data_IF_604198317931
#
_entry.id   IF_604198317931
#
_cell.length_a   1.000
_cell.length_b   1.000
_cell.length_c   1.000
_cell.angle_alpha   90.00
_cell.angle_beta   90.00
_cell.angle_gamma   90.00
#
_symmetry.space_group_name_H-M   'P 1'
#
loop_
_entity.id
_entity.type
_entity.pdbx_description
1 polymer ?
#
# COMPACT_ATOMS: atom_id res chain seq x y z
N UNK A 1 -3.25 24.01 -4.42
CA UNK A 1 -3.44 23.35 -4.65
C UNK A 1 -4.52 22.81 -3.45
N UNK A 2 -5.53 22.03 -3.55
CA UNK A 2 -6.52 21.51 -3.43
C UNK A 2 -5.88 20.65 -2.02
N UNK A 3 -5.81 21.05 -0.73
CA UNK A 3 -5.56 20.15 0.25
C UNK A 3 -6.71 18.83 0.04
N UNK A 4 -6.16 17.87 1.04
CA UNK A 4 -7.06 16.78 1.30
C UNK A 4 -8.33 16.93 1.83
N UNK A 5 -9.42 16.41 1.72
CA UNK A 5 -10.67 16.83 2.28
C UNK A 5 -11.08 16.35 3.68
N UNK A 6 -11.21 17.31 4.35
CA UNK A 6 -11.37 17.72 6.14
C UNK A 6 -11.45 16.12 6.89
N UNK A 7 -12.23 15.27 6.75
CA UNK A 7 -12.53 14.09 6.80
C UNK A 7 -11.46 13.03 6.82
N UNK A 8 -10.80 13.23 5.72
CA UNK A 8 -9.31 12.18 5.92
C UNK A 8 -8.30 12.75 6.68
N UNK A 9 -8.11 14.24 6.69
CA UNK A 9 -7.11 14.82 7.59
C UNK A 9 -7.67 14.27 8.99
N UNK A 10 -8.66 14.17 9.37
CA UNK A 10 -9.53 14.36 10.62
C UNK A 10 -8.77 12.48 11.31
N UNK A 11 -9.31 11.75 10.10
CA UNK A 11 -8.86 10.24 10.10
C UNK A 11 -7.57 10.18 10.51
N UNK A 12 -6.60 10.42 9.59
CA UNK A 12 -4.79 10.54 9.97
C UNK A 12 -4.79 10.99 11.26
N UNK A 13 -5.20 12.59 11.59
CA UNK A 13 -5.12 12.43 13.13
C UNK A 13 -5.23 11.75 14.37
N UNK A 14 -6.44 11.14 13.88
CA UNK A 14 -7.09 10.04 15.10
C UNK A 14 -5.98 8.86 15.48
N UNK A 15 -5.42 8.97 14.66
CA UNK A 15 -3.98 7.83 14.83
C UNK A 15 -3.26 8.16 16.43
N UNK A 16 -3.22 7.10 17.39
CA UNK A 16 -2.69 7.12 18.11
C UNK A 16 -0.86 7.19 18.20
N UNK A 17 -0.31 7.39 19.05
CA UNK A 17 1.27 6.65 19.25
C UNK A 17 1.18 5.27 19.26
N UNK A 18 0.31 4.40 19.18
CA UNK A 18 0.65 3.19 18.77
C UNK A 18 0.93 2.94 17.12
N UNK A 19 0.14 3.97 16.62
CA UNK A 19 0.73 3.77 15.24
C UNK A 19 2.51 3.84 14.78
N UNK A 20 3.31 4.01 15.55
CA UNK A 20 4.48 3.69 15.49
C UNK A 20 5.01 2.37 15.22
N UNK A 21 4.45 1.19 16.47
CA UNK A 21 4.47 0.04 15.91
C UNK A 21 3.62 -0.65 16.06
N UNK A 22 2.31 -0.36 15.31
CA UNK A 22 1.50 -1.16 15.45
C UNK A 22 0.47 -0.31 13.91
N UNK A 23 0.96 -1.10 12.37
CA UNK A 23 -0.10 -0.75 11.35
C UNK A 23 -1.49 -0.83 11.29
N UNK A 24 -2.11 -1.42 12.30
CA UNK A 24 -3.67 -1.67 12.25
C UNK A 24 -4.09 0.24 12.38
N UNK A 25 -3.64 0.70 13.55
CA UNK A 25 -3.66 2.19 13.55
C UNK A 25 -4.24 3.31 12.17
N UNK A 26 -3.64 2.57 10.61
CA UNK A 26 -3.48 3.35 9.57
C UNK A 26 -4.87 2.49 8.66
N UNK A 27 -5.33 1.49 9.56
CA UNK A 27 -6.02 0.42 8.17
C UNK A 27 -7.14 1.17 8.19
N UNK A 28 -8.00 2.33 8.92
CA UNK A 28 -8.99 2.64 9.11
C UNK A 28 -9.21 4.08 7.95
N UNK A 29 -7.81 4.95 8.32
CA UNK A 29 -7.61 6.23 7.57
C UNK A 29 -7.21 5.87 5.91
N UNK A 30 -6.38 4.61 5.99
CA UNK A 30 -6.38 4.13 4.79
C UNK A 30 -7.63 3.70 3.85
N UNK A 31 -8.19 2.81 4.26
CA UNK A 31 -9.46 2.27 3.79
C UNK A 31 -10.44 3.89 3.35
N UNK A 32 -10.38 4.75 4.27
CA UNK A 32 -11.36 6.07 3.88
C UNK A 32 -10.74 6.66 3.27
N UNK A 33 -8.84 6.67 2.65
CA UNK A 33 -8.96 7.57 1.60
C UNK A 33 -8.84 6.41 0.68
N UNK A 34 -9.18 5.08 0.23
CA UNK A 34 -9.34 4.43 -0.83
C UNK A 34 -10.85 4.49 -0.97
N UNK A 35 -10.95 4.66 -0.24
CA UNK A 35 -13.03 4.65 -0.84
C UNK A 35 -13.34 5.68 -1.43
N UNK A 36 -12.64 7.29 -1.15
CA UNK A 36 -12.81 9.06 -1.41
C UNK A 36 -12.09 8.30 -2.65
N UNK A 37 -10.68 7.94 -3.04
CA UNK A 37 -10.21 8.37 -4.35
C UNK A 37 -10.94 6.70 -4.96
N UNK A 38 -11.25 6.67 -4.82
CA UNK A 38 -11.95 4.81 -5.69
C UNK A 38 -13.62 4.51 -5.29
N UNK A 39 -14.38 5.78 -5.67
CA UNK A 39 -15.16 5.47 -5.67
C UNK A 39 -16.38 4.61 -6.03
N UNK A 40 -17.17 3.59 -5.54
CA UNK A 40 -18.05 2.03 -5.52
C UNK A 40 -18.93 2.86 -7.34
N UNK A 41 -19.38 3.75 -7.93
CA UNK A 41 -20.30 4.56 -8.78
C UNK A 41 -19.28 3.99 -9.55
N UNK A 42 -17.84 4.30 -9.98
CA UNK A 42 -16.86 3.66 -10.75
C UNK A 42 -16.57 2.29 -10.85
N UNK A 43 -17.30 1.23 -10.24
CA UNK A 43 -17.12 -0.09 -9.98
C UNK A 43 -15.28 -0.32 -9.25
N UNK A 44 -15.13 0.39 -8.53
CA UNK A 44 -14.35 -0.43 -7.81
C UNK A 44 -14.24 -0.70 -6.18
N UNK A 45 -13.81 -1.73 -6.21
CA UNK A 45 -13.69 -2.65 -4.92
C UNK A 45 -12.43 -2.32 -4.31
N UNK A 46 -12.36 -2.33 -3.21
CA UNK A 46 -11.07 -2.24 -2.20
C UNK A 46 -11.51 -3.91 -1.09
N UNK A 47 -10.32 -4.50 -1.14
CA UNK A 47 -10.18 -5.87 -0.96
C UNK A 47 -8.93 -5.89 0.17
N UNK A 48 -9.17 -6.03 1.47
CA UNK A 48 -8.19 -5.98 1.97
C UNK A 48 -7.53 -7.97 1.96
N UNK A 49 -6.50 -8.28 1.99
CA UNK A 49 -5.78 -9.20 1.66
C UNK A 49 -4.72 -9.36 3.23
N UNK A 50 -4.95 -10.21 3.72
CA UNK A 50 -4.09 -10.61 4.94
C UNK A 50 -3.09 -11.74 4.58
N UNK A 51 -1.81 -11.01 4.43
CA UNK A 51 -0.80 -12.52 4.28
C UNK A 51 -0.30 -12.82 5.16
N UNK A 52 -0.72 -14.16 5.67
CA UNK A 52 0.17 -14.69 6.36
C UNK A 52 2.11 -15.08 5.92
N UNK A 53 2.52 -15.05 7.15
CA UNK A 53 3.78 -15.38 6.95
C UNK A 53 4.22 -16.45 6.39
N UNK A 54 4.70 -16.49 5.41
CA UNK A 54 5.87 -17.80 4.96
C UNK A 54 6.28 -18.35 5.64
N UNK A 55 7.03 -17.46 6.61
CA UNK A 55 8.23 -17.73 7.62
C UNK A 55 8.13 -16.84 8.74
N UNK A 56 8.33 -17.95 9.86
CA UNK A 56 7.76 -17.15 11.52
C UNK A 56 8.13 -15.91 11.70
N UNK A 57 9.44 -15.80 11.00
CA UNK A 57 10.40 -14.79 11.14
C UNK A 57 9.41 -12.87 10.43
N UNK A 58 8.89 -13.41 9.41
CA UNK A 58 7.91 -12.28 8.49
C UNK A 58 6.66 -11.43 9.27
N UNK A 59 6.45 -10.41 8.88
CA UNK A 59 5.42 -9.63 9.61
C UNK A 59 4.27 -10.27 8.79
N UNK A 60 3.09 -10.21 9.74
CA UNK A 60 1.86 -10.53 8.82
C UNK A 60 1.54 -9.32 8.17
N UNK A 61 0.97 -9.10 7.17
CA UNK A 61 0.97 -7.60 6.65
C UNK A 61 -1.05 -7.61 5.98
N UNK A 62 -1.18 -6.45 6.28
CA UNK A 62 -3.16 -6.12 5.68
C UNK A 62 -2.06 -5.76 3.90
N UNK A 63 -2.91 -6.16 3.09
CA UNK A 63 -2.48 -5.16 1.55
C UNK A 63 -3.80 -5.10 1.14
N UNK A 64 -4.00 -3.63 1.07
CA UNK A 64 -5.48 -3.43 0.38
C UNK A 64 -5.28 -3.52 -1.31
N UNK A 65 -5.89 -4.27 -2.06
CA UNK A 65 -6.32 -4.03 -3.55
C UNK A 65 -7.27 -3.35 -3.72
N UNK A 66 -7.23 -2.28 -4.57
CA UNK A 66 -8.09 -1.69 -5.37
C UNK A 66 -8.37 -2.86 -6.93
N UNK A 67 -10.12 -3.31 -7.01
CA UNK A 67 -9.91 -3.80 -8.44
C UNK A 67 -11.10 -3.36 -8.79
N UNK A 68 -11.13 -3.72 -10.45
CA UNK A 68 -11.91 -2.87 -11.61
C UNK A 68 -12.32 -4.21 -11.94
N UNK A 69 -13.58 -4.48 -12.29
CA UNK A 69 -13.96 -6.04 -12.46
C UNK A 69 -13.15 -7.38 -12.23
N UNK A 70 -12.69 -7.32 -11.16
CA UNK A 70 -11.98 -8.72 -10.89
C UNK A 70 -10.43 -7.97 -11.43
N UNK A 71 -10.08 -7.02 -11.48
CA UNK A 71 -8.77 -6.96 -12.22
C UNK A 71 -8.27 -5.95 -11.54
N UNK A 72 -7.33 -6.15 -10.57
CA UNK A 72 -6.42 -5.16 -10.06
C UNK A 72 -5.88 -3.70 -10.69
N UNK A 73 -6.04 -2.62 -10.13
CA UNK A 73 -6.15 -1.41 -10.67
C UNK A 73 -5.03 -0.58 -9.83
N UNK A 74 -4.80 -1.06 -8.57
CA UNK A 74 -4.11 -0.08 -7.40
C UNK A 74 -4.16 -0.83 -6.48
N UNK A 75 -2.79 -0.92 -5.71
CA UNK A 75 -2.98 -1.55 -4.24
C UNK A 75 -1.62 -0.84 -3.42
N UNK A 76 -2.06 -1.11 -2.36
CA UNK A 76 -1.38 -0.45 -0.89
C UNK A 76 -0.89 -1.27 0.10
N UNK A 77 0.26 -1.58 0.45
CA UNK A 77 0.81 -2.22 1.56
C UNK A 77 1.09 -1.21 2.79
N UNK A 78 0.43 -1.57 4.00
CA UNK A 78 0.36 -0.88 5.13
C UNK A 78 1.32 -1.42 6.43
N UNK A 79 2.69 -0.09 6.57
CA UNK A 79 3.21 -0.74 7.90
C UNK A 79 3.26 0.32 8.92
N UNK A 80 3.73 0.28 9.96
CA UNK A 80 3.75 0.90 11.21
C UNK A 80 5.01 1.98 11.26
N UNK A 81 4.73 3.12 10.94
CA UNK A 81 5.72 4.63 10.97
C UNK A 81 7.16 4.32 11.54
N UNK A 82 7.28 3.61 12.71
CA UNK A 82 8.26 3.41 13.26
C UNK A 82 9.57 2.23 12.44
N UNK A 83 9.08 1.71 11.65
CA UNK A 83 9.85 0.90 10.31
C UNK A 83 10.62 1.89 9.72
N UNK A 84 9.93 3.00 9.69
CA UNK A 84 11.19 4.20 8.84
C UNK A 84 12.67 4.11 9.51
N UNK A 85 12.38 3.55 10.67
CA UNK A 85 14.54 3.81 11.72
C UNK A 85 15.19 3.14 11.21
N UNK A 86 14.33 1.72 10.50
CA UNK A 86 15.34 0.49 10.71
C UNK A 86 15.39 0.19 9.36
N UNK A 87 16.69 0.12 8.58
CA UNK A 87 16.80 -0.46 7.02
C UNK A 87 16.87 -1.66 7.37
N UNK A 88 16.68 -2.68 7.76
CA UNK A 88 15.95 -4.00 7.90
C UNK A 88 14.57 -4.17 7.47
N UNK A 89 14.10 -3.29 7.91
CA UNK A 89 12.79 -3.22 7.85
C UNK A 89 12.04 -2.65 6.58
N UNK A 90 12.79 -1.63 6.44
CA UNK A 90 12.15 -0.81 4.88
C UNK A 90 13.13 -1.87 3.74
N UNK A 91 14.08 -3.16 4.03
CA UNK A 91 14.60 -3.72 2.96
C UNK A 91 13.34 -4.74 2.87
N UNK A 92 12.80 -5.49 4.30
CA UNK A 92 11.71 -6.25 4.41
C UNK A 92 10.63 -6.14 3.72
N UNK A 93 9.65 -5.04 4.15
CA UNK A 93 8.97 -4.47 3.11
C UNK A 93 8.95 -3.69 1.85
N UNK A 94 10.57 -3.63 0.98
CA UNK A 94 10.65 -3.14 -0.32
C UNK A 94 10.80 -4.59 -0.96
N UNK A 95 11.01 -5.62 -0.66
CA UNK A 95 10.95 -7.36 -0.75
C UNK A 95 9.44 -7.90 -1.12
N UNK A 96 8.75 -7.36 -0.23
CA UNK A 96 7.08 -7.51 0.04
C UNK A 96 6.55 -7.11 -0.90
N UNK A 97 6.58 -5.77 -1.46
CA UNK A 97 6.33 -4.58 -2.53
C UNK A 97 6.46 -5.35 -3.71
N UNK A 98 7.64 -5.89 -3.87
CA UNK A 98 8.24 -6.80 -4.97
C UNK A 98 7.06 -8.14 -5.37
N UNK A 99 7.06 -8.70 -4.71
CA UNK A 99 6.65 -9.83 -4.24
C UNK A 99 4.88 -9.76 -4.35
N UNK A 100 4.44 -8.90 -3.78
CA UNK A 100 3.45 -8.28 -4.34
C UNK A 100 3.05 -8.21 -5.92
N UNK A 101 3.79 -7.13 -6.78
CA UNK A 101 3.81 -7.50 -8.07
C UNK A 101 3.88 -8.55 -8.72
N UNK A 102 5.17 -9.31 -8.46
CA UNK A 102 4.83 -10.98 -8.97
C UNK A 102 3.59 -11.48 -8.93
N UNK A 103 3.09 -11.35 -8.16
CA UNK A 103 1.34 -12.32 -7.85
C UNK A 103 0.14 -11.47 -8.46
N UNK A 104 0.33 -10.06 -8.52
CA UNK A 104 -0.61 -9.51 -9.40
C UNK A 104 -0.48 -8.94 -10.88
N UNK A 105 0.79 -9.39 -11.22
CA UNK A 105 1.02 -9.16 -12.71
C UNK A 105 0.24 -9.50 -13.90
N UNK A 106 0.26 -10.91 -13.51
CA UNK A 106 -0.55 -11.94 -14.71
C UNK A 106 -2.02 -11.75 -14.88
N UNK A 107 -2.61 -10.61 -13.63
CA UNK A 107 -4.08 -10.40 -13.41
C UNK A 107 -4.13 -8.88 -14.19
N UNK A 108 -3.39 -8.29 -15.06
CA UNK A 108 -3.17 -6.94 -15.27
C UNK A 108 -4.21 -7.07 -16.65
N UNK A 109 -4.89 -5.99 -16.34
CA UNK A 109 -5.88 -6.15 -18.04
C UNK A 109 -5.45 -3.93 -18.24
N UNK A 110 -4.59 -3.00 -17.30
CA UNK A 110 -4.23 -2.16 -17.58
C UNK A 110 -2.44 -2.13 -18.22
N UNK A 111 -2.03 -0.97 -18.86
CA UNK A 111 -0.98 -0.80 -19.21
C UNK A 111 0.09 -1.01 -18.04
N UNK A 112 -0.48 0.11 -16.87
CA UNK A 112 0.37 0.60 -15.78
C UNK A 112 -0.23 0.40 -14.77
N UNK A 113 0.52 -0.33 -13.51
CA UNK A 113 0.21 -1.28 -12.12
C UNK A 113 0.97 0.09 -11.16
N UNK A 114 0.30 0.78 -10.39
CA UNK A 114 1.05 1.52 -9.10
C UNK A 114 0.78 0.62 -7.73
N UNK A 115 1.51 0.64 -7.56
CA UNK A 115 1.57 0.02 -5.52
C UNK A 115 2.51 0.88 -5.18
N UNK A 116 1.51 1.42 -3.44
CA UNK A 116 2.15 2.10 -2.42
C UNK A 116 2.35 1.24 -1.40
N UNK A 117 4.20 1.51 -0.87
CA UNK A 117 4.08 1.24 0.12
C UNK A 117 4.27 2.82 1.88
N UNK A 118 3.42 2.16 2.73
CA UNK A 118 2.83 3.60 3.35
C UNK A 118 3.47 3.01 4.76
N UNK A 119 4.83 4.02 5.12
CA UNK A 119 4.86 3.57 6.84
C UNK A 119 4.62 4.96 7.54
N UNK A 120 3.39 4.64 8.17
CA UNK A 120 2.38 5.62 8.86
C UNK A 120 1.96 6.57 6.88
N UNK A 121 2.05 7.81 7.88
CA UNK A 121 1.96 8.68 6.58
C UNK A 121 2.73 9.12 5.38
N UNK A 122 4.02 8.01 5.50
CA UNK A 122 4.79 8.50 4.33
C UNK A 122 5.13 7.36 3.04
N UNK A 123 5.05 7.87 1.86
CA UNK A 123 4.75 7.04 1.51
C UNK A 123 5.46 7.06 0.45
N UNK A 124 5.93 5.41 -0.49
CA UNK A 124 6.51 4.86 -1.53
C UNK A 124 5.62 4.34 -2.26
N UNK A 125 6.45 5.21 -4.18
CA UNK A 125 5.16 4.63 -5.44
C UNK A 125 6.35 3.96 -6.03
N UNK A 126 5.08 2.76 -6.52
CA UNK A 126 6.38 1.78 -7.10
C UNK A 126 5.15 1.73 -8.51
N UNK A 127 6.14 1.52 -9.78
CA UNK A 127 5.53 1.63 -11.22
C UNK A 127 5.71 0.82 -11.91
N UNK A 128 4.96 -0.68 -12.23
CA UNK A 128 5.12 -1.79 -12.55
C UNK A 128 4.49 -1.14 -14.59
N UNK A 129 5.75 -1.14 -15.36
CA UNK A 129 5.36 -1.17 -16.92
C UNK A 129 4.93 -2.75 -17.35
N UNK A 130 3.91 -3.11 -17.84
CA UNK A 130 2.86 -4.31 -18.54
C UNK A 130 3.84 -4.58 -19.72
N UNK A 131 3.75 -3.68 -20.64
CA UNK A 131 4.62 -3.87 -22.13
C UNK A 131 5.86 -4.30 -21.87
N UNK A 132 6.71 -3.62 -20.89
CA UNK A 132 8.09 -4.08 -20.77
C UNK A 132 8.36 -4.74 -20.02
N UNK A 133 7.45 -4.95 -18.91
CA UNK A 133 7.69 -5.69 -17.57
C UNK A 133 8.72 -4.92 -16.31
N UNK A 134 9.09 -4.22 -16.70
CA UNK A 134 9.76 -2.99 -15.76
C UNK A 134 8.78 -2.89 -14.30
N UNK A 135 9.73 -3.33 -13.35
CA UNK A 135 9.58 -2.62 -12.01
C UNK A 135 9.91 -1.40 -11.79
N UNK A 136 9.68 0.08 -11.30
CA UNK A 136 10.27 0.94 -11.05
C UNK A 136 10.28 1.09 -9.85
N UNK A 137 11.12 1.02 -8.89
CA UNK A 137 10.91 1.69 -7.10
C UNK A 137 11.60 2.59 -6.93
N UNK A 138 11.35 3.33 -6.34
CA UNK A 138 12.91 4.31 -5.88
C UNK A 138 13.72 4.08 -5.26
N UNK A 139 14.79 4.70 -5.42
CA UNK A 139 15.90 4.48 -4.69
C UNK A 139 16.05 4.02 -3.02
N UNK A 140 16.79 2.93 -3.24
CA UNK A 140 17.03 2.03 -1.81
C UNK A 140 17.75 3.11 -0.52
N UNK A 141 18.15 4.28 -1.06
CA UNK A 141 18.80 5.43 -0.36
C UNK A 141 18.14 6.39 0.36
N UNK A 142 16.73 7.10 -0.24
CA UNK A 142 16.24 7.75 0.28
C UNK A 142 14.74 7.75 1.20
N UNK A 143 15.55 6.61 1.39
CA UNK A 143 14.20 5.93 3.02
C UNK A 143 14.47 5.60 4.11
#
# INVERSE_FOLDING_TARGET
>A
MAGWPEHIVEQFGAVTPLGEVDETEYYGPYNGLLLDQFPGPEHSMIIPQYKRPTYPQSDSTTIFIVQRHKHPVFFIEIKPAGHIQFISDRAAADKQMREQFDILVDKLTIPTLYGVRALGTRLCVYTYDKQTGALQSPPRAHW
#
